data_IF_826926052850
#
_entry.id   IF_826926052850
#
_cell.length_a   1.000
_cell.length_b   1.000
_cell.length_c   1.000
_cell.angle_alpha   90.00
_cell.angle_beta   90.00
_cell.angle_gamma   90.00
#
_symmetry.space_group_name_H-M   'P 1'
#
loop_
_entity.id
_entity.type
_entity.pdbx_description
1 polymer ?
#
# COMPACT_ATOMS: atom_id res chain seq x y z
N UNK A 1 15.65 -17.36 39.14
CA UNK A 1 16.04 -18.89 39.19
C UNK A 1 16.28 -19.42 37.97
N UNK A 2 17.70 -19.77 37.58
CA UNK A 2 17.96 -19.94 36.20
C UNK A 2 17.91 -21.88 36.56
N UNK A 3 17.27 -22.52 35.84
CA UNK A 3 17.79 -23.76 35.45
C UNK A 3 18.43 -24.05 34.27
N UNK A 4 19.63 -24.31 33.71
CA UNK A 4 20.45 -24.91 32.65
C UNK A 4 20.26 -26.56 32.74
N UNK A 5 20.19 -27.27 31.68
CA UNK A 5 20.17 -28.56 31.79
C UNK A 5 21.43 -28.50 30.78
N UNK A 6 22.67 -29.37 30.76
CA UNK A 6 23.62 -29.53 30.14
C UNK A 6 23.31 -31.23 29.75
N UNK A 7 23.43 -30.94 28.53
CA UNK A 7 23.80 -33.21 28.60
C UNK A 7 24.94 -33.24 27.37
N UNK A 8 25.74 -33.93 28.29
CA UNK A 8 27.29 -35.01 28.40
C UNK A 8 27.60 -35.52 27.26
N UNK A 9 28.17 -35.26 26.10
CA UNK A 9 28.34 -36.74 25.45
C UNK A 9 29.48 -36.73 25.60
N UNK A 10 30.28 -38.67 25.64
CA UNK A 10 31.48 -39.14 25.50
C UNK A 10 31.68 -40.28 24.91
N UNK A 11 32.59 -40.26 23.92
CA UNK A 11 33.35 -41.02 23.35
C UNK A 11 33.46 -42.31 22.93
N UNK A 12 33.27 -42.94 21.92
CA UNK A 12 33.78 -44.19 21.51
C UNK A 12 33.40 -44.75 20.68
N UNK A 13 33.98 -45.16 19.26
CA UNK A 13 35.69 -46.01 19.17
C UNK A 13 35.90 -46.11 17.94
N UNK A 14 37.60 -46.33 17.66
CA UNK A 14 38.66 -46.33 16.71
C UNK A 14 38.00 -48.00 15.92
N UNK A 15 37.98 -48.05 14.34
CA UNK A 15 37.68 -49.57 14.07
C UNK A 15 38.73 -49.32 12.75
N UNK A 16 40.77 -49.58 12.10
CA UNK A 16 41.12 -49.72 11.79
C UNK A 16 40.61 -50.80 10.72
N UNK A 17 40.20 -50.40 9.12
CA UNK A 17 40.93 -51.94 8.23
C UNK A 17 41.72 -50.94 6.88
N UNK A 18 42.42 -52.18 6.66
CA UNK A 18 43.98 -52.31 5.67
C UNK A 18 43.68 -51.79 4.47
N UNK A 19 44.79 -50.97 4.09
CA UNK A 19 45.34 -50.92 2.65
C UNK A 19 45.43 -52.51 2.03
N UNK A 20 44.66 -52.49 0.77
CA UNK A 20 45.27 -53.13 -0.45
C UNK A 20 45.66 -52.61 -1.75
N UNK A 21 46.60 -52.70 -1.92
CA UNK A 21 46.95 -52.05 -3.05
C UNK A 21 46.51 -52.98 -4.42
N UNK A 22 46.09 -52.37 -5.83
CA UNK A 22 46.12 -52.92 -6.86
C UNK A 22 46.34 -51.90 -8.23
N UNK A 23 47.02 -52.03 -9.50
CA UNK A 23 47.78 -51.19 -9.72
C UNK A 23 47.10 -50.10 -10.70
N UNK A 24 48.08 -49.15 -11.36
CA UNK A 24 47.98 -48.14 -12.35
C UNK A 24 47.72 -48.90 -13.31
N UNK A 25 46.85 -48.41 -14.38
CA UNK A 25 46.77 -48.64 -15.85
C UNK A 25 46.08 -46.89 -16.57
N UNK A 26 47.67 -46.79 -17.41
CA UNK A 26 47.44 -45.60 -17.89
C UNK A 26 46.16 -45.53 -18.87
N UNK A 27 45.62 -44.37 -18.61
CA UNK A 27 44.76 -44.39 -19.75
C UNK A 27 44.82 -42.85 -20.10
N UNK A 28 44.96 -42.23 -21.36
CA UNK A 28 45.53 -41.06 -22.10
C UNK A 28 44.28 -39.91 -22.06
N UNK A 29 44.37 -38.47 -22.06
CA UNK A 29 43.56 -38.13 -21.81
C UNK A 29 42.91 -37.61 -23.51
N UNK A 30 42.26 -37.49 -24.15
CA UNK A 30 41.19 -37.11 -25.04
C UNK A 30 39.58 -36.74 -24.74
N UNK A 31 39.40 -35.43 -24.28
CA UNK A 31 38.46 -35.02 -24.98
C UNK A 31 38.42 -33.87 -24.18
N UNK A 32 38.05 -32.71 -24.53
CA UNK A 32 37.99 -31.22 -24.76
C UNK A 32 36.58 -30.94 -24.14
N UNK A 33 35.88 -31.28 -22.45
CA UNK A 33 34.62 -30.83 -22.16
C UNK A 33 34.67 -29.26 -22.26
N UNK A 34 34.12 -28.77 -23.76
CA UNK A 34 33.70 -27.50 -23.22
C UNK A 34 32.18 -27.19 -22.04
N UNK A 35 33.46 -26.54 -20.74
CA UNK A 35 31.97 -26.48 -20.00
C UNK A 35 31.08 -25.78 -20.12
N UNK A 36 30.23 -25.98 -20.75
CA UNK A 36 29.23 -24.98 -20.56
C UNK A 36 28.92 -24.59 -19.22
N UNK A 37 29.17 -23.28 -18.45
CA UNK A 37 28.67 -22.71 -17.82
C UNK A 37 27.26 -22.15 -18.26
N UNK A 38 26.51 -23.03 -17.93
CA UNK A 38 24.91 -22.70 -17.98
C UNK A 38 24.47 -22.13 -16.47
N UNK A 39 25.24 -20.80 -16.12
CA UNK A 39 24.83 -19.88 -15.20
C UNK A 39 23.26 -19.98 -15.38
N UNK A 40 22.54 -20.87 -14.49
CA UNK A 40 21.31 -20.57 -14.48
C UNK A 40 21.34 -19.04 -14.36
N UNK A 41 20.85 -18.30 -14.59
CA UNK A 41 20.10 -16.85 -14.24
C UNK A 41 19.11 -16.55 -12.97
N UNK A 42 19.60 -16.54 -11.92
CA UNK A 42 18.68 -16.33 -10.80
C UNK A 42 17.97 -15.19 -10.92
N UNK A 43 16.29 -15.98 -11.29
CA UNK A 43 15.21 -14.50 -11.61
C UNK A 43 14.90 -13.97 -10.03
N UNK A 44 15.10 -12.46 -10.72
CA UNK A 44 14.87 -11.83 -9.68
C UNK A 44 13.51 -11.46 -9.78
N UNK A 45 12.87 -11.14 -8.30
CA UNK A 45 11.16 -10.93 -7.91
C UNK A 45 11.20 -10.31 -8.75
N UNK A 46 11.67 -9.27 -9.12
CA UNK A 46 11.52 -8.00 -10.92
C UNK A 46 10.68 -8.54 -11.26
N UNK A 47 11.70 -9.51 -12.14
CA UNK A 47 11.77 -10.06 -13.61
C UNK A 47 10.64 -10.70 -13.70
N UNK A 48 9.97 -11.37 -12.50
CA UNK A 48 8.44 -11.89 -12.00
C UNK A 48 7.41 -11.36 -12.37
N UNK A 49 7.64 -10.47 -11.84
CA UNK A 49 6.05 -8.98 -11.16
C UNK A 49 6.76 -8.43 -12.79
N UNK A 50 7.59 -8.21 -13.40
CA UNK A 50 7.50 -7.81 -14.65
C UNK A 50 6.71 -8.44 -15.94
N UNK A 51 6.90 -9.67 -15.88
CA UNK A 51 6.45 -10.85 -17.18
C UNK A 51 5.27 -11.27 -16.61
N UNK A 52 4.51 -10.55 -15.45
CA UNK A 52 3.14 -10.85 -15.64
C UNK A 52 2.06 -9.99 -16.53
N UNK A 53 2.48 -9.16 -17.05
CA UNK A 53 2.16 -8.38 -18.23
C UNK A 53 2.89 -8.45 -19.15
N UNK A 54 2.01 -8.92 -20.71
CA UNK A 54 2.71 -8.35 -21.52
C UNK A 54 2.38 -7.24 -22.47
N UNK A 55 3.37 -6.20 -22.75
CA UNK A 55 3.11 -4.74 -23.37
C UNK A 55 3.01 -4.73 -24.73
N UNK A 56 2.14 -4.59 -25.49
CA UNK A 56 2.39 -5.10 -26.76
C UNK A 56 2.69 -3.79 -28.42
N UNK A 57 2.54 -2.18 -27.24
CA UNK A 57 2.99 -1.05 -27.89
C UNK A 57 4.10 -0.62 -27.10
N UNK A 58 4.69 0.54 -27.40
CA UNK A 58 5.64 1.43 -26.56
C UNK A 58 4.94 1.92 -25.78
N UNK A 59 5.96 1.99 -24.54
CA UNK A 59 4.80 2.64 -23.29
C UNK A 59 5.46 3.99 -23.08
N UNK A 60 4.78 4.99 -22.11
CA UNK A 60 5.26 5.93 -21.24
C UNK A 60 4.58 5.20 -19.73
N UNK A 61 5.92 5.68 -19.00
CA UNK A 61 6.19 5.09 -17.63
C UNK A 61 5.76 6.30 -16.48
N UNK A 62 5.44 5.89 -15.64
CA UNK A 62 5.41 6.91 -14.35
C UNK A 62 5.73 5.81 -13.43
N UNK A 63 6.88 6.36 -12.51
CA UNK A 63 7.25 4.71 -11.07
C UNK A 63 7.15 5.71 -9.62
N UNK A 64 6.31 4.91 -8.73
CA UNK A 64 5.80 5.47 -7.91
C UNK A 64 5.24 4.58 -6.97
N UNK A 65 5.17 5.12 -5.50
CA UNK A 65 4.20 4.23 -4.43
C UNK A 65 2.92 4.88 -4.72
N UNK A 66 2.14 5.97 -4.87
CA UNK A 66 1.25 5.97 -4.99
C UNK A 66 0.12 6.24 -4.46
N UNK A 67 0.38 6.13 -2.74
CA UNK A 67 0.01 5.69 -1.71
C UNK A 67 -1.34 7.14 -1.66
N UNK A 68 -2.06 6.43 -1.55
CA UNK A 68 -3.62 7.63 -1.55
C UNK A 68 -4.36 8.44 -2.69
N UNK A 69 -3.72 8.16 -3.99
CA UNK A 69 -3.51 8.43 -5.22
C UNK A 69 -4.35 10.01 -5.27
N UNK A 70 -3.22 10.63 -4.61
CA UNK A 70 -3.53 12.26 -3.90
C UNK A 70 -4.16 13.25 -5.27
N UNK A 71 -4.63 14.18 -5.10
CA UNK A 71 -4.80 15.39 -5.88
C UNK A 71 -3.04 14.99 -7.11
N UNK A 72 -1.79 15.32 -6.24
CA UNK A 72 -0.89 15.65 -7.03
C UNK A 72 -0.10 14.64 -7.26
N UNK A 73 -0.76 13.27 -6.78
CA UNK A 73 -0.15 11.97 -8.12
C UNK A 73 -1.25 12.15 -9.18
N UNK A 74 -2.18 12.38 -9.17
CA UNK A 74 -3.59 12.54 -10.29
C UNK A 74 -3.12 13.91 -11.44
N UNK A 75 -2.33 14.80 -11.16
CA UNK A 75 -1.69 15.87 -11.87
C UNK A 75 -0.59 15.39 -12.61
N UNK A 76 0.05 14.60 -12.25
CA UNK A 76 1.41 13.71 -12.65
C UNK A 76 0.89 12.57 -13.99
N UNK A 77 -0.14 11.88 -13.36
CA UNK A 77 -0.63 10.94 -14.02
C UNK A 77 -1.67 11.62 -15.78
N UNK A 78 -2.13 12.70 -15.35
CA UNK A 78 -2.65 13.46 -16.76
C UNK A 78 -1.60 13.84 -17.40
N UNK A 79 -0.72 14.20 -16.82
CA UNK A 79 0.38 14.33 -17.79
C UNK A 79 1.24 13.45 -18.52
N UNK A 80 1.24 12.29 -17.77
CA UNK A 80 1.59 10.83 -18.33
C UNK A 80 0.62 10.82 -19.58
N UNK A 81 -0.82 10.54 -19.28
CA UNK A 81 -1.77 10.13 -19.55
C UNK A 81 -1.73 10.92 -21.32
N UNK A 82 -1.52 12.39 -21.17
CA UNK A 82 -1.37 13.71 -22.36
C UNK A 82 -0.21 13.33 -23.37
N UNK A 83 0.88 12.57 -22.46
CA UNK A 83 2.06 12.66 -23.44
C UNK A 83 1.90 10.93 -23.95
N UNK A 84 1.36 9.81 -23.41
CA UNK A 84 0.92 9.06 -24.10
C UNK A 84 0.32 8.84 -25.20
N UNK A 85 -1.18 9.61 -24.94
CA UNK A 85 -2.03 9.89 -25.89
C UNK A 85 -1.15 10.67 -27.67
N UNK A 86 -0.27 11.40 -27.01
CA UNK A 86 0.32 12.36 -27.84
C UNK A 86 1.30 11.75 -28.60
N UNK A 87 1.95 10.54 -28.33
CA UNK A 87 3.12 9.67 -28.82
C UNK A 87 2.81 8.66 -29.40
N UNK A 88 1.08 7.95 -29.44
CA UNK A 88 0.81 7.06 -29.44
C UNK A 88 1.19 6.05 -29.27
N UNK A 89 1.67 6.14 -27.78
CA UNK A 89 2.14 5.35 -26.77
C UNK A 89 1.38 4.70 -25.80
N UNK A 90 1.15 3.42 -24.43
CA UNK A 90 0.13 3.00 -23.52
C UNK A 90 0.90 4.13 -22.40
N UNK A 91 0.02 4.36 -21.37
CA UNK A 91 0.13 5.19 -19.90
C UNK A 91 0.58 3.77 -19.04
N UNK A 92 1.52 3.55 -18.76
CA UNK A 92 1.92 3.05 -17.40
C UNK A 92 2.54 3.51 -16.12
N UNK A 93 1.53 2.71 -15.29
CA UNK A 93 2.33 2.77 -13.82
C UNK A 93 2.80 1.87 -13.10
N UNK A 94 4.16 2.02 -12.36
CA UNK A 94 5.03 0.72 -12.11
C UNK A 94 5.20 1.63 -10.41
N UNK A 95 3.80 0.72 -9.54
CA UNK A 95 3.82 0.99 -7.97
C UNK A 95 4.42 -0.01 -7.17
N UNK A 96 4.53 0.00 -5.92
CA UNK A 96 5.08 -0.84 -5.29
C UNK A 96 4.30 -1.89 -4.37
N UNK A 97 3.83 -2.52 -4.44
CA UNK A 97 3.34 -3.74 -2.84
C UNK A 97 3.75 -3.44 -1.89
N UNK A 98 4.71 -2.98 -1.37
CA UNK A 98 4.90 -2.92 0.19
C UNK A 98 6.15 -1.34 -0.07
N UNK A 99 6.05 -1.09 0.80
CA UNK A 99 6.83 0.75 0.53
C UNK A 99 8.21 0.13 0.65
N UNK A 100 9.00 1.23 0.12
CA UNK A 100 10.71 0.71 -0.28
C UNK A 100 11.05 1.06 1.54
N UNK A 101 10.87 2.27 2.02
CA UNK A 101 10.96 2.42 3.40
C UNK A 101 11.17 1.11 4.44
N UNK A 102 9.83 0.26 4.30
CA UNK A 102 9.82 -1.10 5.08
C UNK A 102 10.95 -1.90 5.15
N UNK A 103 11.48 -1.65 4.00
CA UNK A 103 12.62 -2.86 3.63
C UNK A 103 14.15 -1.94 3.96
N UNK A 104 14.32 -1.07 3.40
CA UNK A 104 15.32 0.13 3.74
C UNK A 104 15.65 0.93 5.38
N UNK A 105 14.44 0.57 5.86
CA UNK A 105 14.66 0.96 7.30
C UNK A 105 13.83 -0.02 8.46
N UNK A 106 14.25 -0.80 8.95
CA UNK A 106 13.03 -1.86 9.68
C UNK A 106 12.09 -1.36 10.88
N UNK A 107 12.51 -0.22 11.29
CA UNK A 107 12.06 0.29 12.28
C UNK A 107 10.86 1.39 11.56
N UNK A 108 10.43 1.68 10.58
CA UNK A 108 9.69 2.28 9.83
C UNK A 108 8.55 1.70 9.40
N UNK A 109 7.58 2.14 10.23
CA UNK A 109 5.77 1.39 9.96
C UNK A 109 5.21 2.13 9.16
N UNK A 110 4.27 1.76 8.49
CA UNK A 110 3.59 2.44 7.46
C UNK A 110 2.32 2.31 7.82
N UNK A 111 2.14 3.32 7.04
CA UNK A 111 0.39 3.92 7.59
C UNK A 111 -0.78 4.43 6.25
N UNK A 112 -1.20 3.19 5.47
CA UNK A 112 -1.19 3.73 4.13
C UNK A 112 -2.32 4.44 4.17
N UNK A 113 -2.52 5.39 3.40
CA UNK A 113 -3.76 5.87 2.85
C UNK A 113 -4.78 4.78 2.38
N UNK A 114 -3.65 3.72 1.38
CA UNK A 114 -4.79 3.22 0.75
C UNK A 114 -4.27 1.93 0.22
N UNK A 115 -5.18 0.51 0.33
CA UNK A 115 -4.63 -0.13 -0.09
C UNK A 115 -3.91 -0.48 -1.32
N UNK A 116 -3.56 -2.08 -2.81
CA UNK A 116 -2.64 -2.02 -3.21
C UNK A 116 -4.12 -1.83 -4.16
N UNK A 117 -5.27 -2.28 -3.83
CA UNK A 117 -6.07 -2.97 -4.75
C UNK A 117 -6.67 -1.77 -4.99
N UNK A 118 -7.31 -1.35 -3.97
CA UNK A 118 -8.04 0.21 -3.78
C UNK A 118 -7.00 1.34 -4.75
N UNK A 119 -5.63 1.46 -4.61
CA UNK A 119 -4.50 2.01 -5.20
C UNK A 119 -4.51 1.67 -6.80
N UNK A 120 -4.51 0.50 -7.19
CA UNK A 120 -4.62 -0.29 -8.50
C UNK A 120 -6.02 0.54 -9.25
N UNK A 121 -7.68 0.27 -8.68
CA UNK A 121 -8.50 1.06 -8.92
C UNK A 121 -8.34 2.04 -9.19
N UNK A 122 -7.87 2.84 -7.88
CA UNK A 122 -8.08 4.60 -8.25
C UNK A 122 -7.07 4.95 -9.74
N UNK A 123 -6.02 4.39 -9.95
CA UNK A 123 -5.15 4.39 -11.12
C UNK A 123 -6.09 4.46 -12.52
N UNK A 124 -6.48 3.71 -12.68
CA UNK A 124 -7.02 2.84 -13.58
C UNK A 124 -8.96 4.15 -13.73
N UNK A 125 -9.16 4.18 -13.17
CA UNK A 125 -10.11 5.07 -12.47
C UNK A 125 -10.45 6.49 -13.46
N UNK A 126 -8.59 6.69 -13.07
CA UNK A 126 -8.00 8.23 -13.94
C UNK A 126 -7.38 7.71 -15.29
N UNK A 127 -7.86 6.28 -16.33
CA UNK A 127 -7.22 6.44 -17.55
C UNK A 127 -6.03 6.16 -17.49
N UNK A 128 -5.50 5.38 -16.42
CA UNK A 128 -4.15 4.57 -16.91
C UNK A 128 -4.49 3.30 -17.40
N UNK A 129 -3.79 2.56 -18.70
CA UNK A 129 -3.97 1.50 -19.66
C UNK A 129 -3.52 0.26 -18.74
N UNK A 130 -2.77 0.61 -17.86
CA UNK A 130 -2.11 -0.82 -17.11
C UNK A 130 -1.03 -0.18 -15.90
N UNK A 131 -1.22 -1.06 -15.31
CA UNK A 131 -0.57 -0.61 -13.57
C UNK A 131 0.22 -1.79 -13.10
N UNK A 132 1.71 -2.04 -13.01
CA UNK A 132 2.56 -2.94 -12.69
C UNK A 132 2.71 -2.44 -11.60
N UNK A 133 2.21 -3.47 -10.36
CA UNK A 133 3.07 -3.65 -8.81
C UNK A 133 3.77 -4.51 -8.59
N UNK A 134 5.00 -4.08 -8.32
CA UNK A 134 6.51 -4.94 -8.13
C UNK A 134 6.57 -4.83 -6.59
N UNK A 135 7.33 -5.54 -6.40
CA UNK A 135 7.95 -6.20 -4.72
C UNK A 135 9.16 -5.57 -4.49
N UNK A 136 9.33 -4.74 -3.47
CA UNK A 136 10.10 -3.81 -3.19
C UNK A 136 11.19 -4.78 -2.48
N UNK A 137 12.16 -5.44 -2.70
CA UNK A 137 13.05 -6.65 -1.81
C UNK A 137 14.65 -6.05 -1.36
N UNK A 138 15.43 -6.69 -1.04
CA UNK A 138 16.82 -6.41 -0.73
C UNK A 138 17.49 -6.99 -2.04
N UNK A 139 17.19 -7.49 -3.15
CA UNK A 139 17.54 -7.32 -4.44
C UNK A 139 17.15 -6.38 -5.39
N UNK A 140 15.94 -5.81 -5.15
CA UNK A 140 15.99 -4.73 -5.86
C UNK A 140 16.46 -3.42 -5.55
N UNK A 141 16.17 -3.31 -4.17
CA UNK A 141 17.57 -2.02 -3.44
C UNK A 141 18.32 -2.23 -3.94
N UNK A 142 19.14 -3.24 -4.22
CA UNK A 142 20.98 -3.12 -4.70
C UNK A 142 20.63 -2.95 -6.15
N UNK A 143 19.95 -3.07 -6.88
CA UNK A 143 19.81 -2.74 -8.35
C UNK A 143 19.92 -1.41 -8.78
N UNK A 144 21.09 -0.68 -9.77
CA UNK A 144 21.37 0.85 -9.96
C UNK A 144 20.21 0.73 -10.78
N UNK A 145 19.97 2.00 -11.00
CA UNK A 145 19.06 3.17 -11.65
C UNK A 145 18.85 2.66 -13.37
N UNK A 146 20.14 2.51 -13.46
CA UNK A 146 20.83 1.79 -15.11
C UNK A 146 19.90 0.41 -15.40
N UNK A 147 19.98 -0.59 -14.28
CA UNK A 147 19.63 -1.96 -14.62
C UNK A 147 18.28 -1.89 -14.16
N UNK A 148 17.63 -1.16 -13.60
CA UNK A 148 16.26 -1.26 -13.72
C UNK A 148 15.80 -0.40 -14.69
N UNK A 149 15.98 0.44 -14.98
CA UNK A 149 15.54 1.12 -16.55
C UNK A 149 15.49 0.27 -17.70
N UNK A 150 16.78 -0.20 -17.90
CA UNK A 150 16.63 -0.76 -18.72
C UNK A 150 15.83 -2.51 -17.99
N UNK A 151 15.54 -2.81 -17.38
CA UNK A 151 14.24 -3.63 -17.18
C UNK A 151 12.84 -3.40 -18.37
N UNK A 152 12.38 -2.00 -17.12
CA UNK A 152 11.63 -1.47 -17.79
C UNK A 152 11.43 -1.08 -19.35
N UNK A 153 12.66 -1.17 -19.83
CA UNK A 153 12.51 -0.66 -21.78
C UNK A 153 11.98 -1.95 -22.02
N UNK A 154 13.19 -2.70 -21.87
CA UNK A 154 12.81 -4.58 -22.18
C UNK A 154 11.39 -5.09 -21.90
N UNK A 155 10.90 -4.70 -20.61
CA UNK A 155 10.01 -5.38 -19.89
C UNK A 155 8.63 -5.15 -20.37
N UNK A 156 8.25 -3.54 -20.46
CA UNK A 156 7.35 -2.74 -20.85
C UNK A 156 7.53 -2.18 -21.91
N UNK A 157 8.12 -2.00 -22.72
CA UNK A 157 8.53 -1.29 -24.11
C UNK A 157 8.54 -0.03 -23.26
N UNK A 158 9.43 0.51 -22.64
CA UNK A 158 9.26 2.09 -21.92
C UNK A 158 10.29 2.88 -22.73
N UNK A 159 9.31 4.00 -23.79
CA UNK A 159 10.13 4.85 -24.65
C UNK A 159 10.24 6.00 -23.65
N UNK A 160 9.02 6.59 -23.09
CA UNK A 160 9.10 7.55 -22.03
C UNK A 160 9.13 7.21 -20.45
N UNK A 161 9.70 8.03 -19.40
CA UNK A 161 9.97 8.20 -18.49
C UNK A 161 9.06 9.86 -17.63
N UNK A 162 8.48 9.90 -16.88
CA UNK A 162 7.67 10.96 -16.30
C UNK A 162 7.74 10.57 -15.17
N UNK A 163 8.19 11.69 -14.31
CA UNK A 163 8.38 11.66 -13.16
C UNK A 163 7.85 13.10 -12.00
N UNK A 164 7.92 12.92 -11.30
CA UNK A 164 7.81 14.24 -9.64
C UNK A 164 9.23 15.00 -9.67
N UNK A 165 9.07 15.99 -9.32
CA UNK A 165 10.37 16.39 -8.91
C UNK A 165 11.44 16.05 -8.05
N UNK A 166 10.91 15.46 -6.94
CA UNK A 166 11.31 15.14 -5.60
C UNK A 166 12.10 13.25 -6.55
N UNK A 167 12.15 12.93 -7.46
CA UNK A 167 12.00 11.70 -7.91
C UNK A 167 13.78 11.13 -7.88
N UNK A 168 14.13 10.06 -7.10
CA UNK A 168 15.39 9.57 -7.45
C UNK A 168 14.99 8.14 -7.16
N UNK A 169 15.77 7.35 -7.99
CA UNK A 169 15.57 5.36 -7.52
C UNK A 169 17.42 4.99 -7.57
N UNK A 170 17.21 4.05 -7.39
CA UNK A 170 18.28 3.14 -7.53
C UNK A 170 18.80 2.47 -6.44
N UNK A 171 20.16 2.07 -6.75
CA UNK A 171 20.98 1.39 -5.12
C UNK A 171 21.57 2.98 -4.87
N UNK A 172 21.25 3.35 -3.64
CA UNK A 172 21.85 4.50 -2.82
C UNK A 172 21.34 6.00 -3.95
N UNK A 173 20.06 6.13 -4.22
CA UNK A 173 19.56 6.83 -5.29
C UNK A 173 20.76 7.33 -6.15
N UNK A 174 20.83 6.49 -7.03
CA UNK A 174 21.91 6.94 -8.09
C UNK A 174 21.68 7.59 -9.71
N UNK A 175 20.06 7.46 -9.77
CA UNK A 175 18.77 7.45 -10.41
C UNK A 175 18.13 9.04 -10.02
N UNK A 176 18.97 10.00 -9.95
CA UNK A 176 18.32 11.24 -9.61
C UNK A 176 17.96 12.61 -11.66
N UNK A 177 17.36 13.47 -10.77
CA UNK A 177 16.87 14.11 -12.15
C UNK A 177 17.86 14.89 -13.51
N UNK A 178 19.15 14.54 -12.38
CA UNK A 178 20.64 14.88 -13.76
C UNK A 178 20.95 13.85 -14.40
N UNK A 179 21.02 12.53 -13.44
CA UNK A 179 21.48 11.44 -14.33
C UNK A 179 20.80 10.71 -15.00
N UNK A 180 18.98 10.57 -14.46
CA UNK A 180 18.02 9.92 -15.49
C UNK A 180 18.04 10.52 -17.06
N UNK A 181 18.41 11.24 -17.52
CA UNK A 181 18.17 11.84 -18.79
C UNK A 181 19.29 11.02 -19.65
N UNK A 182 20.73 11.19 -19.16
CA UNK A 182 21.93 10.34 -20.01
C UNK A 182 21.59 9.14 -20.37
N UNK A 183 20.78 8.37 -19.17
CA UNK A 183 20.49 7.27 -19.13
C UNK A 183 19.47 6.96 -20.32
N UNK A 184 18.62 7.81 -20.28
CA UNK A 184 17.27 7.84 -21.69
C UNK A 184 18.34 7.86 -22.50
N UNK A 185 19.44 8.70 -23.28
CA UNK A 185 20.14 8.54 -24.37
C UNK A 185 20.61 7.50 -24.74
N UNK A 186 21.22 6.38 -23.52
CA UNK A 186 22.16 4.96 -23.32
C UNK A 186 20.92 4.15 -23.84
N UNK A 187 19.63 4.30 -23.19
CA UNK A 187 18.93 3.37 -23.52
C UNK A 187 17.71 3.25 -24.43
N UNK A 188 17.38 4.39 -25.23
CA UNK A 188 16.32 4.97 -25.64
C UNK A 188 15.36 5.07 -25.54
N UNK A 189 15.02 6.12 -24.47
CA UNK A 189 13.99 6.51 -23.79
C UNK A 189 13.72 8.22 -23.52
N UNK A 190 12.71 8.72 -23.27
CA UNK A 190 13.06 10.15 -22.97
C UNK A 190 12.33 10.14 -21.60
N UNK A 191 12.91 11.29 -21.20
CA UNK A 191 12.66 11.66 -19.86
C UNK A 191 11.74 13.44 -19.81
N UNK A 192 10.94 12.82 -18.68
CA UNK A 192 10.61 14.31 -18.47
C UNK A 192 10.13 14.47 -16.59
N UNK A 193 10.03 15.63 -16.26
CA UNK A 193 10.03 15.81 -14.72
C UNK A 193 8.01 17.08 -14.59
N UNK A 194 7.63 16.57 -14.15
CA UNK A 194 6.57 17.43 -13.64
C UNK A 194 6.58 18.20 -12.55
N UNK A 195 6.21 19.63 -12.63
CA UNK A 195 5.93 20.13 -11.50
C UNK A 195 5.32 19.71 -10.30
N UNK A 196 5.45 20.24 -9.02
CA UNK A 196 4.32 19.52 -7.75
C UNK A 196 3.04 20.45 -8.09
N UNK A 197 1.75 19.76 -7.88
CA UNK A 197 0.22 20.39 -7.76
C UNK A 197 0.50 20.76 -6.44
N UNK A 198 0.66 22.29 -6.00
CA UNK A 198 0.31 23.19 -5.21
C UNK A 198 -1.14 23.36 -4.95
N UNK A 199 -1.38 23.40 -3.66
CA UNK A 199 -3.21 23.53 -3.21
C UNK A 199 -2.85 24.60 -2.09
N UNK A 200 -3.61 25.96 -2.79
CA UNK A 200 -3.21 26.96 -1.75
C UNK A 200 -1.64 27.31 -2.00
N UNK A 201 -0.41 27.23 -1.84
CA UNK A 201 1.50 27.25 -1.75
C UNK A 201 1.90 26.08 -0.73
N UNK A 202 0.83 25.13 -0.49
CA UNK A 202 1.33 23.83 0.34
C UNK A 202 1.27 22.67 -1.06
N UNK A 203 2.49 21.91 -0.82
CA UNK A 203 2.37 21.01 -2.11
C UNK A 203 1.25 19.70 -1.39
N UNK A 204 1.12 18.80 -2.41
CA UNK A 204 -0.22 18.18 -1.50
C UNK A 204 0.34 16.82 -1.94
N UNK A 205 0.83 16.50 -0.39
CA UNK A 205 1.95 15.33 -0.36
C UNK A 205 0.90 13.74 0.80
N UNK A 206 1.82 12.98 0.66
CA UNK A 206 1.08 11.65 1.47
C UNK A 206 1.39 11.80 2.76
N UNK A 207 2.40 12.70 3.12
CA UNK A 207 2.87 12.87 4.56
C UNK A 207 1.88 13.58 4.92
N UNK A 208 1.61 14.33 4.47
CA UNK A 208 0.68 15.38 5.32
C UNK A 208 -0.75 15.51 4.86
N UNK A 209 -1.41 14.29 4.26
CA UNK A 209 -2.34 13.42 4.41
C UNK A 209 -2.64 12.76 5.69
N UNK A 210 -1.61 11.89 5.76
CA UNK A 210 -1.50 10.94 7.06
C UNK A 210 -1.15 11.99 8.85
N UNK A 211 -0.68 12.93 7.94
CA UNK A 211 -1.16 13.49 9.67
C UNK A 211 -2.15 13.89 9.79
N UNK A 212 -3.23 14.75 8.81
CA UNK A 212 -4.48 15.27 8.81
C UNK A 212 -5.50 14.00 8.94
N UNK A 213 -5.58 12.73 8.44
CA UNK A 213 -5.96 11.73 9.31
C UNK A 213 -5.88 11.38 10.34
N UNK A 214 -5.01 11.57 11.42
CA UNK A 214 -4.35 11.17 12.19
C UNK A 214 -4.85 11.77 13.52
N UNK A 215 -4.92 13.44 12.95
CA UNK A 215 -5.83 14.36 13.66
C UNK A 215 -7.37 14.63 13.41
N UNK A 216 -8.01 13.58 12.67
CA UNK A 216 -9.31 13.73 12.24
C UNK A 216 -9.70 14.81 11.31
N UNK A 217 -8.92 14.97 10.86
CA UNK A 217 -9.39 16.31 10.00
C UNK A 217 -10.15 15.92 8.41
N UNK A 218 -10.91 14.78 8.47
CA UNK A 218 -11.13 14.68 7.14
C UNK A 218 -11.77 15.11 6.01
N UNK A 219 -12.62 16.31 6.59
CA UNK A 219 -12.83 17.66 5.11
C UNK A 219 -11.72 17.54 4.31
N UNK A 220 -10.39 18.12 5.20
CA UNK A 220 -9.00 18.42 4.77
C UNK A 220 -8.58 17.42 4.15
N UNK A 221 -8.26 16.15 4.16
CA UNK A 221 -8.20 15.14 3.71
C UNK A 221 -8.45 14.77 2.38
N UNK A 222 -10.20 15.11 2.57
CA UNK A 222 -10.74 14.79 1.15
C UNK A 222 -10.60 16.16 0.07
N UNK A 223 -10.44 17.39 0.52
CA UNK A 223 -9.75 18.25 -0.56
C UNK A 223 -8.41 17.69 -1.27
N UNK A 224 -7.92 17.34 -0.35
CA UNK A 224 -5.98 16.88 -0.72
C UNK A 224 -6.52 15.33 -1.78
N UNK A 225 -7.56 14.63 -1.43
CA UNK A 225 -6.99 13.29 -2.35
C UNK A 225 -8.06 13.25 -3.33
N UNK A 226 -9.09 14.70 -3.20
CA UNK A 226 -10.22 15.19 -4.36
C UNK A 226 -11.29 13.69 -4.49
N UNK A 227 -10.93 12.92 -2.99
CA UNK A 227 -12.50 12.31 -2.83
C UNK A 227 -12.57 12.07 -1.17
N UNK A 228 -13.29 11.52 -1.17
CA UNK A 228 -13.44 11.30 0.47
C UNK A 228 -12.69 9.92 0.76
N UNK A 229 -11.40 10.45 2.39
CA UNK A 229 -11.13 9.32 2.20
C UNK A 229 -11.34 7.91 3.25
N UNK A 230 -11.40 6.78 2.87
CA UNK A 230 -11.85 5.42 2.73
C UNK A 230 -10.92 4.38 3.86
N UNK A 231 -11.85 3.57 4.66
CA UNK A 231 -11.11 2.61 5.56
C UNK A 231 -11.69 1.27 5.40
N UNK A 232 -11.21 0.19 5.08
CA UNK A 232 -11.57 -1.14 4.81
C UNK A 232 -11.13 -1.75 5.80
N UNK A 233 -12.29 -2.88 6.22
CA UNK A 233 -11.80 -4.22 6.86
C UNK A 233 -13.03 -4.97 7.07
N UNK A 234 -12.51 -5.79 8.31
CA UNK A 234 -13.70 -7.08 8.50
C UNK A 234 -14.25 -6.86 9.84
N UNK A 235 -15.62 -7.36 9.69
CA UNK A 235 -16.63 -7.10 10.80
C UNK A 235 -16.33 -8.06 11.43
N UNK A 236 -15.53 -7.91 12.68
CA UNK A 236 -15.65 -8.21 14.26
C UNK A 236 -16.09 -8.29 15.01
N UNK A 237 -16.71 -9.37 15.43
CA UNK A 237 -17.63 -9.11 17.56
C UNK A 237 -16.68 -8.08 18.05
N UNK A 238 -17.60 -7.23 18.94
CA UNK A 238 -17.59 -6.27 19.40
C UNK A 238 -18.13 -6.48 21.16
N UNK A 239 -18.13 -5.96 22.27
CA UNK A 239 -18.69 -6.19 23.59
C UNK A 239 -20.69 -5.75 22.85
N UNK A 240 -21.19 -6.05 22.00
CA UNK A 240 -22.65 -5.57 21.76
C UNK A 240 -23.52 -4.80 22.54
N UNK A 241 -22.66 -3.76 23.26
CA UNK A 241 -23.06 -3.15 24.33
C UNK A 241 -24.31 -1.73 23.32
N UNK A 242 -23.81 -1.66 21.83
CA UNK A 242 -25.10 -1.10 21.40
C UNK A 242 -26.05 -1.58 21.16
N UNK A 243 -26.18 -2.88 21.10
CA UNK A 243 -27.26 -3.86 20.86
C UNK A 243 -28.40 -3.28 22.10
N UNK A 244 -27.71 -3.49 23.73
CA UNK A 244 -28.58 -3.26 24.46
C UNK A 244 -29.59 -1.95 24.80
N UNK A 245 -28.78 -1.18 23.90
CA UNK A 245 -29.11 0.17 24.27
C UNK A 245 -29.54 0.75 22.62
N UNK A 246 -30.30 -0.23 21.61
CA UNK A 246 -31.11 -0.23 20.71
C UNK A 246 -29.99 0.42 19.27
N UNK A 247 -29.04 0.76 19.46
CA UNK A 247 -28.04 0.92 18.60
C UNK A 247 -26.63 0.56 17.70
N UNK A 248 -27.47 -1.13 17.53
CA UNK A 248 -26.21 -2.05 17.25
C UNK A 248 -25.25 -1.49 16.23
N UNK A 249 -23.93 -1.76 16.61
CA UNK A 249 -22.51 -1.18 15.90
C UNK A 249 -21.82 -2.16 15.10
N UNK A 250 -21.41 -2.28 14.09
CA UNK A 250 -20.33 -3.43 13.61
C UNK A 250 -18.79 -2.62 14.14
N UNK A 251 -18.00 -3.36 14.46
CA UNK A 251 -16.82 -3.31 14.87
C UNK A 251 -16.17 -3.57 13.52
N UNK A 252 -15.49 -2.55 12.78
CA UNK A 252 -14.01 -2.72 12.37
C UNK A 252 -13.02 -3.49 12.28
N UNK A 253 -12.35 -4.21 11.98
CA UNK A 253 -10.88 -4.82 12.44
C UNK A 253 -10.34 -4.04 10.96
N UNK A 254 -9.37 -2.90 10.69
CA UNK A 254 -8.64 -2.64 9.74
C UNK A 254 -7.46 -3.16 10.25
N UNK A 255 -6.47 -4.03 8.81
CA UNK A 255 -5.56 -4.36 9.13
C UNK A 255 -4.39 -4.06 9.68
N UNK A 256 -3.26 -4.25 10.56
CA UNK A 256 -2.18 -3.20 10.86
C UNK A 256 -1.46 -2.29 9.43
N UNK A 257 -1.24 -1.21 9.41
CA UNK A 257 -0.32 -0.51 8.62
C UNK A 257 -0.82 0.19 7.37
N UNK A 258 -2.54 0.17 7.57
CA UNK A 258 -3.35 1.28 7.44
C UNK A 258 -3.33 2.52 8.26
N UNK A 259 -3.84 3.78 7.72
CA UNK A 259 -4.04 4.96 8.37
C UNK A 259 -5.49 4.63 9.02
N UNK A 260 -5.61 5.04 10.20
CA UNK A 260 -7.31 5.22 10.78
C UNK A 260 -7.22 6.69 10.99
N UNK A 261 -8.29 7.37 11.23
CA UNK A 261 -8.88 8.77 11.24
C UNK A 261 -8.80 9.21 13.10
N UNK A 262 -8.21 10.07 13.37
CA UNK A 262 -8.23 10.69 14.95
C UNK A 262 -9.47 9.96 15.71
N UNK A 263 -9.40 10.17 16.94
CA UNK A 263 -10.44 9.88 17.58
C UNK A 263 -11.85 10.79 17.39
N UNK A 264 -13.10 10.12 17.78
CA UNK A 264 -14.00 11.56 17.05
C UNK A 264 -15.67 10.26 16.82
N UNK A 265 -16.37 11.02 16.30
CA UNK A 265 -17.99 10.99 15.88
C UNK A 265 -17.51 11.32 14.33
N UNK A 266 -18.12 10.18 13.35
CA UNK A 266 -18.22 10.42 12.28
C UNK A 266 -19.28 10.63 11.74
N UNK A 267 -19.69 11.20 10.20
CA UNK A 267 -20.79 11.15 9.36
C UNK A 267 -20.16 10.26 8.16
N UNK A 268 -20.14 8.92 8.42
CA UNK A 268 -19.65 8.23 7.06
C UNK A 268 -20.97 6.92 6.19
N UNK A 269 -20.39 6.96 4.88
CA UNK A 269 -20.89 5.84 3.72
C UNK A 269 -20.51 4.69 4.16
N UNK A 270 -21.02 3.84 4.73
CA UNK A 270 -20.87 2.35 4.84
C UNK A 270 -21.23 1.48 3.65
N UNK A 271 -20.11 0.68 3.02
CA UNK A 271 -20.23 0.14 1.62
C UNK A 271 -20.25 -1.55 2.04
N UNK A 272 -21.22 -2.19 1.52
CA UNK A 272 -21.43 -3.68 1.89
C UNK A 272 -21.46 -4.08 0.55
N UNK A 273 -21.19 -5.23 0.46
CA UNK A 273 -21.97 -6.35 -0.90
C UNK A 273 -23.13 -6.01 -1.41
N UNK A 274 -24.26 -5.89 0.13
CA UNK A 274 -25.73 -5.68 -0.70
C UNK A 274 -25.86 -4.07 -0.30
N UNK A 275 -25.08 -2.97 -0.86
CA UNK A 275 -25.54 -1.81 -0.72
C UNK A 275 -24.64 -0.53 0.03
N UNK A 276 -24.97 0.52 -0.36
CA UNK A 276 -24.83 1.70 0.51
C UNK A 276 -25.56 2.06 1.62
N UNK A 277 -25.16 2.49 2.50
CA UNK A 277 -25.81 3.06 4.04
C UNK A 277 -25.21 3.81 4.67
N UNK A 278 -25.74 5.21 5.31
CA UNK A 278 -25.21 5.87 6.41
C UNK A 278 -25.23 5.59 7.86
N UNK A 279 -23.99 5.80 7.68
CA UNK A 279 -23.49 5.36 9.06
C UNK A 279 -22.95 6.22 9.83
N UNK A 280 -22.97 6.60 11.24
CA UNK A 280 -22.50 7.32 12.51
C UNK A 280 -21.54 6.30 13.03
N UNK A 281 -20.44 6.88 12.14
CA UNK A 281 -19.01 6.13 13.09
C UNK A 281 -17.93 6.65 14.62
N UNK A 282 -18.18 5.71 15.12
CA UNK A 282 -17.22 6.08 16.26
C UNK A 282 -15.56 5.73 16.47
N UNK A 283 -14.87 6.46 16.47
CA UNK A 283 -13.71 5.80 16.12
C UNK A 283 -13.01 6.23 17.72
N UNK A 284 -12.26 5.20 18.60
CA UNK A 284 -11.70 5.84 19.92
C UNK A 284 -10.67 4.57 20.75
N UNK A 285 -10.34 5.05 21.62
CA UNK A 285 -9.40 3.66 22.69
C UNK A 285 -10.31 3.39 24.15
N UNK A 286 -10.70 2.01 24.10
CA UNK A 286 -11.32 1.17 24.97
C UNK A 286 -9.82 1.45 26.37
N UNK A 287 -10.77 2.01 27.21
CA UNK A 287 -9.66 2.05 28.33
C UNK A 287 -9.54 0.33 28.82
N UNK A 288 -10.10 -0.56 28.38
CA UNK A 288 -9.89 -2.26 28.88
C UNK A 288 -9.31 -2.71 28.35
N UNK A 289 -7.94 -2.41 27.09
CA UNK A 289 -7.64 -3.87 26.50
C UNK A 289 -5.92 -3.17 27.28
N UNK A 290 -5.08 -4.11 27.76
CA UNK A 290 -3.57 -3.73 27.99
C UNK A 290 -2.59 -3.29 26.88
N UNK A 291 -3.29 -3.66 25.58
CA UNK A 291 -2.38 -3.03 23.97
C UNK A 291 -2.82 -1.77 24.18
N UNK A 292 -3.72 -1.15 24.38
CA UNK A 292 -4.22 0.39 23.62
C UNK A 292 -4.82 0.03 22.27
N UNK A 293 -5.77 -0.65 21.46
CA UNK A 293 -5.78 -0.78 20.57
C UNK A 293 -7.54 0.16 20.14
N UNK A 294 -7.04 0.91 19.62
CA UNK A 294 -8.25 1.81 18.65
C UNK A 294 -9.44 1.15 17.87
N UNK A 295 -10.71 1.21 18.30
CA UNK A 295 -11.91 0.58 17.89
C UNK A 295 -12.47 1.70 16.87
N UNK A 296 -13.30 1.18 15.98
CA UNK A 296 -14.06 1.30 14.73
C UNK A 296 -15.48 0.75 14.96
N UNK A 297 -16.09 1.57 15.50
CA UNK A 297 -17.44 1.15 15.75
C UNK A 297 -18.61 2.09 14.77
N UNK A 298 -19.22 1.42 13.88
CA UNK A 298 -20.12 1.98 13.10
C UNK A 298 -21.73 1.19 13.09
N UNK A 299 -22.15 2.60 13.34
CA UNK A 299 -24.24 2.41 13.40
C UNK A 299 -24.48 2.53 12.10
N UNK A 300 -24.66 1.25 11.58
CA UNK A 300 -25.85 1.91 9.95
C UNK A 300 -26.96 1.96 10.15
N UNK A 301 -27.31 3.46 9.82
CA UNK A 301 -28.56 3.55 9.79
C UNK A 301 -29.69 3.13 9.12
N UNK A 302 -30.73 2.39 10.00
CA UNK A 302 -31.90 1.76 8.86
C UNK A 302 -31.77 0.29 8.34
N UNK A 303 -30.32 -0.12 9.23
CA UNK A 303 -29.70 -1.69 9.01
C UNK A 303 -30.04 -2.43 9.93
N UNK A 304 -30.33 -3.68 9.55
CA UNK A 304 -30.62 -4.56 10.78
C UNK A 304 -30.34 -6.58 10.10
N UNK A 305 -29.41 -6.25 9.00
CA UNK A 305 -28.57 -8.14 9.30
C UNK A 305 -27.50 -7.86 9.99
N UNK A 306 -27.15 -9.31 9.67
CA UNK A 306 -25.82 -9.84 10.28
C UNK A 306 -24.81 -9.85 8.96
N UNK A 307 -23.53 -8.85 9.73
CA UNK A 307 -22.41 -9.13 8.69
C UNK A 307 -21.58 -8.78 9.39
N UNK A 308 -21.60 -9.96 10.12
CA UNK A 308 -20.04 -10.65 10.87
C UNK A 308 -19.23 -11.46 9.88
N UNK A 309 -18.13 -11.26 9.26
CA UNK A 309 -16.96 -11.66 8.81
C UNK A 309 -17.04 -10.93 7.44
N UNK A 310 -17.95 -10.09 7.21
CA UNK A 310 -18.19 -9.55 6.00
C UNK A 310 -17.08 -8.48 6.06
N UNK A 311 -16.33 -7.97 4.61
CA UNK A 311 -15.61 -6.60 4.75
C UNK A 311 -16.49 -5.67 4.19
N UNK A 312 -16.50 -4.58 5.48
CA UNK A 312 -16.64 -3.66 5.40
C UNK A 312 -16.12 -1.87 4.66
N UNK A 313 -16.48 -1.40 3.83
CA UNK A 313 -15.79 0.06 3.76
C UNK A 313 -15.97 1.25 4.32
N UNK A 314 -15.82 1.95 5.35
CA UNK A 314 -16.38 2.99 5.61
C UNK A 314 -15.88 4.47 4.72
N UNK A 315 -16.23 5.37 4.57
CA UNK A 315 -15.95 6.49 3.66
C UNK A 315 -16.39 7.78 4.64
N UNK A 316 -14.89 8.46 5.01
CA UNK A 316 -15.57 9.48 6.21
C UNK A 316 -15.84 10.67 4.99
N UNK A 317 -16.94 11.76 5.74
CA UNK A 317 -17.50 12.68 4.77
C UNK A 317 -17.12 13.74 5.80
N UNK A 318 -17.43 13.27 7.41
CA UNK A 318 -16.97 14.76 7.87
C UNK A 318 -17.16 14.45 9.48
N UNK A 319 -16.25 14.86 10.22
CA UNK A 319 -16.27 14.59 11.61
C UNK A 319 -17.27 15.38 12.57
N UNK A 320 -18.08 15.02 13.50
CA UNK A 320 -18.91 15.56 13.58
C UNK A 320 -18.93 16.25 15.43
N UNK A 321 -18.05 15.69 15.95
CA UNK A 321 -17.62 15.45 16.97
C UNK A 321 -16.36 15.17 17.81
N UNK A 322 -15.69 15.77 18.79
CA UNK A 322 -14.71 14.89 19.59
C UNK A 322 -15.48 13.70 20.34
N UNK A 323 -15.20 12.59 20.70
CA UNK A 323 -15.12 11.85 22.07
C UNK A 323 -15.51 12.79 23.38
N UNK A 324 -16.63 12.61 23.81
CA UNK A 324 -17.07 12.81 25.29
C UNK A 324 -17.59 11.69 26.05
N UNK A 325 -17.27 11.79 27.40
CA UNK A 325 -17.76 11.24 28.56
C UNK A 325 -19.28 11.31 29.25
N UNK A 326 -20.28 10.73 29.13
CA UNK A 326 -21.25 10.83 29.70
C UNK A 326 -21.53 10.21 31.15
N UNK A 327 -22.32 11.24 32.22
CA UNK A 327 -22.50 10.73 33.22
C UNK A 327 -23.76 9.83 33.62
N UNK A 328 -24.58 9.69 32.41
CA UNK A 328 -25.75 8.52 32.29
C UNK A 328 -25.94 7.69 30.75
N UNK A 329 -26.62 6.95 30.99
CA UNK A 329 -27.35 6.05 29.94
C UNK A 329 -27.85 7.60 29.08
N UNK A 330 -28.65 8.24 29.78
CA UNK A 330 -29.69 8.79 28.94
C UNK A 330 -28.90 9.66 28.14
N UNK A 331 -28.60 10.30 29.32
CA UNK A 331 -27.36 11.56 28.34
C UNK A 331 -26.35 10.87 26.95
N UNK A 332 -25.82 9.58 26.98
CA UNK A 332 -25.33 8.88 26.26
C UNK A 332 -26.13 8.68 25.26
N UNK A 333 -27.34 8.05 25.39
CA UNK A 333 -28.81 7.95 24.25
C UNK A 333 -29.24 9.60 23.74
N UNK A 334 -29.12 10.28 24.54
CA UNK A 334 -29.71 11.57 23.78
C UNK A 334 -28.54 12.25 22.87
N UNK A 335 -27.30 11.89 23.15
CA UNK A 335 -26.27 12.51 22.42
C UNK A 335 -25.86 11.23 21.16
N UNK A 336 -26.32 10.25 21.08
CA UNK A 336 -26.18 9.17 20.38
C UNK A 336 -27.32 9.35 19.16
N UNK A 337 -28.49 9.73 19.47
CA UNK A 337 -29.93 10.16 18.61
C UNK A 337 -29.41 11.41 17.91
N UNK A 338 -28.83 12.78 18.38
CA UNK A 338 -28.44 13.94 17.75
C UNK A 338 -27.22 13.59 16.88
N UNK A 339 -26.17 12.96 17.57
CA UNK A 339 -24.82 12.35 15.78
C UNK A 339 -25.86 11.64 14.82
N UNK A 340 -26.78 10.38 15.26
CA UNK A 340 -27.67 9.70 13.95
C UNK A 340 -28.47 10.70 12.94
N UNK A 341 -29.30 11.86 13.84
CA UNK A 341 -29.76 12.52 13.20
C UNK A 341 -28.97 13.68 12.30
N UNK A 342 -27.71 14.33 12.78
CA UNK A 342 -27.08 15.09 12.39
C UNK A 342 -26.49 14.28 10.71
N UNK A 343 -26.13 12.86 11.23
CA UNK A 343 -25.40 11.87 10.28
C UNK A 343 -26.53 12.06 9.28
N UNK A 344 -27.45 11.80 9.64
CA UNK A 344 -28.84 11.66 8.36
C UNK A 344 -29.08 12.82 7.31
N UNK A 345 -28.93 14.17 8.37
CA UNK A 345 -29.01 15.35 7.32
C UNK A 345 -28.12 15.87 6.19
N UNK A 346 -26.26 15.28 6.90
CA UNK A 346 -25.74 15.48 6.14
C UNK A 346 -25.51 15.03 4.69
N UNK A 347 -25.82 13.19 5.03
CA UNK A 347 -25.57 12.37 4.08
C UNK A 347 -26.67 12.43 3.07
N UNK A 348 -28.19 12.96 3.41
CA UNK A 348 -28.74 13.40 2.86
C UNK A 348 -29.05 14.04 1.54
N UNK A 349 -28.18 15.38 2.16
CA UNK A 349 -27.59 16.45 1.49
C UNK A 349 -26.52 16.01 -0.24
N UNK A 350 -25.49 15.28 0.59
CA UNK A 350 -24.76 14.86 -0.83
C UNK A 350 -24.82 13.86 -1.53
N UNK A 351 -26.44 13.63 -1.36
CA UNK A 351 -27.10 12.83 -2.22
C UNK A 351 -27.33 13.10 -3.78
N UNK A 352 -27.65 14.89 -3.89
CA UNK A 352 -28.19 15.23 -4.87
C UNK A 352 -26.90 15.67 -5.50
#
# INVERSE_FOLDING_TARGET
MCVALTVNLSPASCLTTEVTSLPLTLFRPHASIKSAHHTARVSMKIDEDLSQLSVERDSALTIGVFDGVHRGHIHLIRRLISEAKRTGMLSGVVTFRNHPKTVLRPDFKTNYISDLDERIRLLKEHGIDFVVPVTFDHDLAQLSSERFLDKLSNQLRMKSLIVGPDFAMGHKRDGTLETIPLLGEKLDFTFKSVDLLKDRDDPVKSTVIRNLIAEGSVESVSQMLGRNFSATGTVVNGLKRGRTLGFPTANLEIPNGYAAPGDGIYATWAYLESGRYMAATSIGTRPTFTEGGRTIEAYLLDFSEDIYGQTLRLEFVKRLREEEKFDGVDALLTQINKDVQQTRDLLTTDSV
#
